data_IF_031670221787
#
_entry.id   IF_031670221787
#
_cell.length_a   1.000
_cell.length_b   1.000
_cell.length_c   1.000
_cell.angle_alpha   90.00
_cell.angle_beta   90.00
_cell.angle_gamma   90.00
#
_symmetry.space_group_name_H-M   'P 1'
#
loop_
_entity.id
_entity.type
_entity.pdbx_description
1 polymer ?
#
# COMPACT_ATOMS: atom_id res chain seq x y z
N UNK A 1 -11.48 0.88 17.16
CA UNK A 1 -11.25 1.52 16.13
C UNK A 1 -11.43 3.13 15.57
N UNK A 2 -10.61 3.67 15.29
CA UNK A 2 -10.84 5.15 15.30
C UNK A 2 -11.91 5.36 13.69
N UNK A 3 -12.78 6.22 13.61
CA UNK A 3 -13.91 6.19 13.15
C UNK A 3 -13.50 6.46 10.87
N UNK A 4 -12.12 7.53 11.15
CA UNK A 4 -11.44 7.90 10.22
C UNK A 4 -10.94 6.85 9.59
N UNK A 5 -10.09 5.60 10.19
CA UNK A 5 -9.55 4.35 9.01
C UNK A 5 -10.58 3.43 9.44
N UNK A 6 -11.76 3.29 9.77
CA UNK A 6 -12.87 1.69 9.91
C UNK A 6 -12.90 1.82 8.02
N UNK A 7 -12.87 2.61 7.38
CA UNK A 7 -13.17 1.94 6.00
C UNK A 7 -11.97 1.51 5.34
N UNK A 8 -11.12 1.22 6.09
CA UNK A 8 -10.09 0.61 5.47
C UNK A 8 -10.36 -0.97 5.58
N UNK A 9 -10.16 -1.39 6.80
CA UNK A 9 -10.78 -2.19 7.86
C UNK A 9 -11.91 -3.01 6.84
N UNK A 10 -13.00 -1.97 6.75
CA UNK A 10 -14.54 -2.50 6.21
C UNK A 10 -14.02 -2.86 5.00
N UNK A 11 -13.61 -2.12 4.32
CA UNK A 11 -12.95 -2.73 2.35
C UNK A 11 -12.06 -4.15 3.13
N UNK A 12 -10.85 -4.00 3.12
CA UNK A 12 -10.27 -5.55 3.41
C UNK A 12 -11.35 -6.81 4.58
N UNK A 13 -12.42 -6.31 4.61
CA UNK A 13 -13.07 -7.81 5.35
C UNK A 13 -14.44 -7.93 4.34
N UNK A 14 -14.66 -7.08 3.65
CA UNK A 14 -15.74 -7.58 2.38
C UNK A 14 -15.47 -8.56 1.22
N UNK A 15 -16.92 -9.57 1.57
CA UNK A 15 -16.66 -10.26 0.49
C UNK A 15 -15.89 -10.21 -0.81
N UNK A 16 -14.63 -11.09 -1.06
CA UNK A 16 -14.28 -10.56 -2.73
C UNK A 16 -14.74 -10.73 -3.30
N UNK A 17 -14.96 -10.04 -4.53
CA UNK A 17 -16.08 -9.73 -5.88
C UNK A 17 -15.13 -10.62 -6.66
N UNK A 18 -14.79 -11.80 -6.49
CA UNK A 18 -13.53 -12.27 -7.80
C UNK A 18 -14.01 -14.27 -7.46
N UNK A 19 -14.71 -14.28 -8.58
CA UNK A 19 -15.07 -15.82 -8.93
C UNK A 19 -14.50 -16.44 -8.65
N UNK A 20 -14.76 -17.78 -7.82
CA UNK A 20 -13.49 -19.02 -7.13
C UNK A 20 -13.66 -18.15 -5.77
N UNK A 21 -13.91 -17.09 -5.32
CA UNK A 21 -13.10 -16.26 -4.08
C UNK A 21 -14.83 -16.08 -3.02
N UNK A 22 -15.61 -17.27 -3.22
CA UNK A 22 -16.48 -17.17 -2.48
C UNK A 22 -16.62 -17.87 -1.01
N UNK A 23 -16.75 -16.66 0.17
CA UNK A 23 -16.47 -17.20 1.20
C UNK A 23 -15.26 -15.91 1.65
N UNK A 24 -14.08 -15.54 1.16
CA UNK A 24 -12.75 -15.17 1.39
C UNK A 24 -13.09 -13.64 1.47
N UNK A 25 -12.46 -12.87 2.52
CA UNK A 25 -12.39 -11.29 2.14
C UNK A 25 -11.46 -10.40 1.30
N UNK A 26 -11.27 -9.54 0.73
CA UNK A 26 -10.66 -8.69 0.02
C UNK A 26 -9.32 -9.19 0.39
N UNK A 27 -8.95 -9.42 1.55
CA UNK A 27 -7.62 -8.94 2.38
C UNK A 27 -7.07 -9.78 2.05
N UNK A 28 -7.70 -11.69 1.99
CA UNK A 28 -7.50 -13.06 1.45
C UNK A 28 -7.28 -12.97 0.37
N UNK A 29 -7.75 -12.42 -0.12
CA UNK A 29 -7.49 -12.23 -2.12
C UNK A 29 -6.11 -11.54 -1.98
N UNK A 30 -6.03 -10.60 -1.66
CA UNK A 30 -4.74 -10.17 -2.03
C UNK A 30 -3.69 -10.73 -1.36
N UNK A 31 -3.52 -11.20 -0.31
CA UNK A 31 -2.69 -12.01 0.02
C UNK A 31 -2.19 -13.63 -0.56
N UNK A 32 -3.10 -14.24 -1.27
CA UNK A 32 -3.08 -14.87 -1.76
C UNK A 32 -2.55 -15.29 -3.38
N UNK A 33 -3.24 -13.37 -3.86
CA UNK A 33 -2.48 -13.27 -5.27
C UNK A 33 -0.83 -12.63 -5.33
N UNK A 34 -0.96 -12.09 -4.15
CA UNK A 34 0.86 -12.09 -3.74
C UNK A 34 1.48 -13.18 -3.55
N UNK A 35 1.01 -13.55 -2.56
CA UNK A 35 1.92 -15.13 -2.43
C UNK A 35 2.07 -15.65 -3.74
N UNK A 36 1.03 -16.10 -3.98
CA UNK A 36 1.08 -16.50 -5.86
C UNK A 36 2.20 -15.79 -6.74
N UNK A 37 2.63 -14.54 -6.45
CA UNK A 37 3.54 -14.12 -7.24
C UNK A 37 2.73 -12.90 -8.71
N UNK A 38 1.21 -12.80 -8.22
CA UNK A 38 0.55 -12.31 -9.70
C UNK A 38 -0.80 -11.54 -9.04
N UNK A 39 -0.88 -10.29 -8.73
CA UNK A 39 -2.01 -9.66 -8.56
C UNK A 39 -2.87 -9.69 -9.72
N UNK A 40 -3.94 -10.45 -9.40
CA UNK A 40 -5.58 -9.96 -10.71
C UNK A 40 -6.71 -9.22 -10.20
N UNK A 41 -6.84 -9.04 -8.96
CA UNK A 41 -8.03 -8.67 -8.61
C UNK A 41 -7.96 -6.93 -8.13
N UNK A 42 -9.07 -6.53 -8.10
CA UNK A 42 -8.69 -4.69 -7.51
C UNK A 42 -8.68 -4.18 -6.20
N UNK A 43 -7.75 -4.48 -5.28
CA UNK A 43 -8.08 -4.21 -3.93
C UNK A 43 -6.79 -3.00 -3.55
N UNK A 44 -6.04 -2.53 -4.78
CA UNK A 44 -5.17 -2.16 -4.14
C UNK A 44 -5.46 -0.54 -3.64
N UNK A 45 -6.93 -0.06 -3.35
CA UNK A 45 -7.01 0.90 -2.78
C UNK A 45 -6.81 1.16 -1.10
N UNK A 46 -7.55 -0.07 -0.49
CA UNK A 46 -7.60 -0.12 1.26
C UNK A 46 -6.29 -0.82 1.29
N UNK A 47 -5.98 -1.80 0.87
CA UNK A 47 -4.66 -2.49 1.04
C UNK A 47 -3.24 -2.20 0.92
N UNK A 48 -3.17 -0.70 -0.24
CA UNK A 48 -1.85 -0.20 0.16
C UNK A 48 -2.53 1.59 -0.32
N UNK A 49 -3.20 2.37 0.50
CA UNK A 49 -3.88 3.10 0.94
C UNK A 49 -2.68 3.83 0.26
N UNK A 50 -2.51 5.05 -1.03
CA UNK A 50 -1.82 6.44 -0.95
C UNK A 50 -2.03 7.60 -0.53
N UNK A 51 -1.43 8.35 -0.20
CA UNK A 51 -1.53 9.63 0.41
C UNK A 51 -2.19 10.77 -0.80
N UNK A 52 -3.38 11.02 -0.54
CA UNK A 52 -4.16 12.36 -1.43
C UNK A 52 -3.59 12.69 -2.54
N UNK A 53 -3.42 12.84 -3.93
CA UNK A 53 -3.01 13.03 -4.65
C UNK A 53 -3.00 14.49 -4.64
N UNK A 54 -1.99 15.31 -5.71
CA UNK A 54 -2.34 16.75 -5.65
C UNK A 54 -3.30 17.01 -6.63
N UNK A 55 -4.37 17.39 -7.10
CA UNK A 55 -5.38 16.72 -7.89
C UNK A 55 -6.89 17.73 -7.59
N UNK A 56 -7.37 18.23 -8.47
CA UNK A 56 -9.13 18.50 -7.95
C UNK A 56 -10.08 17.05 -8.04
N UNK A 57 -10.35 17.39 -6.71
CA UNK A 57 -11.15 16.13 -6.29
C UNK A 57 -12.29 16.06 -7.02
N UNK A 58 -12.64 16.41 -8.04
CA UNK A 58 -13.37 15.99 -9.60
C UNK A 58 -12.68 15.66 -10.35
N UNK A 59 -11.35 15.61 -10.54
CA UNK A 59 -10.60 14.73 -11.52
C UNK A 59 -10.08 13.46 -11.00
N UNK A 60 -10.61 13.34 -9.34
CA UNK A 60 -9.91 12.08 -9.07
C UNK A 60 -10.85 10.75 -8.91
N UNK A 61 -11.37 9.59 -9.08
CA UNK A 61 -11.78 8.79 -9.30
C UNK A 61 -12.69 8.35 -7.45
N UNK A 62 -13.30 7.92 -7.46
CA UNK A 62 -14.48 7.94 -6.38
C UNK A 62 -13.75 6.61 -5.70
N UNK A 63 -13.23 5.86 -6.13
CA UNK A 63 -12.41 4.73 -5.03
C UNK A 63 -11.34 5.90 -4.30
N UNK A 64 -10.58 6.66 -5.20
CA UNK A 64 -9.14 7.37 -4.59
C UNK A 64 -10.12 8.43 -3.51
N UNK A 65 -10.97 9.29 -3.88
CA UNK A 65 -11.41 10.12 -2.91
C UNK A 65 -11.93 9.58 -1.46
N UNK A 66 -12.08 8.32 -1.72
CA UNK A 66 -13.01 6.95 -0.61
C UNK A 66 -11.55 7.12 0.21
N UNK A 67 -10.43 6.51 -0.31
CA UNK A 67 -9.66 5.37 0.05
C UNK A 67 -8.03 6.44 0.07
N UNK A 68 -7.69 7.37 -0.63
CA UNK A 68 -6.78 8.24 0.00
C UNK A 68 -6.61 8.72 1.52
N UNK A 69 -5.27 8.73 1.97
CA UNK A 69 -4.75 9.27 3.31
C UNK A 69 -4.92 10.55 3.15
N UNK A 70 -5.37 11.42 3.99
CA UNK A 70 -6.00 12.73 3.59
C UNK A 70 -4.74 13.61 4.13
N UNK A 71 -4.42 13.09 5.34
CA UNK A 71 -3.34 13.82 6.31
C UNK A 71 -2.30 12.89 7.21
N UNK A 72 -1.20 13.40 7.41
CA UNK A 72 -0.59 12.64 8.66
C UNK A 72 -0.96 11.86 9.65
N UNK A 73 -2.04 12.75 10.14
CA UNK A 73 -2.49 11.92 11.02
C UNK A 73 -3.30 11.17 10.64
N UNK A 74 -4.29 11.04 9.80
CA UNK A 74 -4.60 9.81 9.50
C UNK A 74 -3.77 8.11 9.13
N UNK A 75 -2.68 8.90 8.56
CA UNK A 75 -1.94 7.91 8.10
C UNK A 75 -1.22 7.36 9.16
N UNK A 76 -0.97 7.94 10.62
CA UNK A 76 -0.41 7.42 11.90
C UNK A 76 -1.99 6.89 12.62
N UNK A 77 -3.30 7.15 12.60
CA UNK A 77 -4.05 6.26 12.62
C UNK A 77 -3.84 5.09 12.40
N UNK A 78 -3.90 5.15 10.78
CA UNK A 78 -3.80 3.78 10.06
C UNK A 78 -2.51 2.82 10.69
N UNK A 79 -1.73 3.26 10.81
CA UNK A 79 -0.43 2.68 11.24
C UNK A 79 -0.99 2.28 13.18
N UNK A 80 -1.65 3.16 13.89
CA UNK A 80 -2.12 2.33 15.37
C UNK A 80 -3.09 1.80 15.46
N UNK A 81 -3.29 1.42 14.10
CA UNK A 81 -4.60 0.56 14.16
C UNK A 81 -4.09 -0.92 13.80
N UNK A 82 -3.67 -2.10 14.94
CA UNK A 82 -3.07 -3.44 14.94
C UNK A 82 -3.74 -4.24 14.06
N UNK A 83 -4.84 -3.72 13.51
CA UNK A 83 -5.39 -5.18 12.06
C UNK A 83 -4.92 -4.20 11.17
N UNK A 84 -4.62 -2.97 10.70
CA UNK A 84 -4.53 -2.87 9.53
C UNK A 84 -3.06 -2.58 9.34
N UNK A 85 -1.99 -2.30 10.22
CA UNK A 85 -0.72 -1.98 10.48
C UNK A 85 -0.17 -4.19 10.06
N UNK A 86 -1.05 -4.81 10.67
CA UNK A 86 -0.36 -6.16 10.58
C UNK A 86 -0.78 -6.72 8.91
N UNK A 87 -2.22 -6.04 8.73
CA UNK A 87 -2.38 -6.64 7.53
C UNK A 87 -1.30 -6.00 6.59
N UNK A 88 -1.27 -4.76 6.73
CA UNK A 88 -0.11 -3.49 5.74
C UNK A 88 1.36 -4.34 5.02
N UNK A 89 1.99 -4.81 6.93
CA UNK A 89 3.15 -5.35 7.32
C UNK A 89 3.27 -6.66 6.54
N UNK A 90 2.39 -7.57 6.62
CA UNK A 90 2.34 -8.64 6.23
C UNK A 90 2.57 -8.94 4.71
N UNK A 91 1.72 -7.84 3.92
CA UNK A 91 1.52 -7.81 2.53
C UNK A 91 2.61 -7.23 2.18
N UNK A 92 3.07 -6.18 2.80
CA UNK A 92 4.51 -5.74 2.64
C UNK A 92 6.23 -6.57 2.32
N UNK A 93 6.14 -7.34 3.37
CA UNK A 93 6.82 -8.21 3.00
C UNK A 93 6.80 -9.43 2.54
N UNK A 94 5.39 -9.98 2.03
CA UNK A 94 5.19 -10.73 0.40
C UNK A 94 5.87 -10.17 -0.73
N UNK A 95 5.48 -8.87 -0.44
CA UNK A 95 6.40 -7.95 -1.96
C UNK A 95 7.94 -8.11 -1.76
N UNK A 96 8.31 -7.66 -0.55
CA UNK A 96 9.94 -7.52 -0.35
C UNK A 96 10.77 -8.89 -0.55
N UNK A 97 10.01 -10.21 -0.18
CA UNK A 97 10.65 -11.52 0.00
C UNK A 97 10.41 -11.75 -2.13
N UNK A 98 9.14 -11.71 -2.57
CA UNK A 98 9.61 -11.52 -4.27
C UNK A 98 10.52 -10.83 -4.50
N UNK A 99 11.09 -9.70 -4.33
CA UNK A 99 11.33 -8.69 -4.84
C UNK A 99 12.89 -9.15 -4.54
N UNK A 100 13.45 -9.11 -3.84
CA UNK A 100 14.83 -9.64 -3.23
C UNK A 100 14.94 -11.20 -3.61
N UNK A 101 14.00 -11.57 -3.90
CA UNK A 101 14.27 -13.41 -4.52
C UNK A 101 14.65 -13.48 -5.49
N UNK A 102 13.77 -12.43 -6.70
CA UNK A 102 13.94 -11.76 -7.75
C UNK A 102 13.07 -13.21 -8.63
N UNK A 103 12.67 -13.65 -7.65
CA UNK A 103 10.82 -14.67 -8.10
C UNK A 103 10.26 -14.27 -9.71
N UNK A 104 10.20 -12.90 -9.70
CA UNK A 104 9.20 -12.22 -10.41
C UNK A 104 9.17 -11.08 -10.35
N UNK A 105 9.13 -10.43 -11.67
CA UNK A 105 9.21 -8.54 -12.00
C UNK A 105 8.02 -8.20 -11.33
N UNK A 106 8.59 -6.76 -11.35
CA UNK A 106 7.31 -5.75 -10.13
C UNK A 106 6.16 -6.00 -11.03
N UNK A 107 6.09 -5.67 -12.51
CA UNK A 107 4.62 -5.69 -13.20
C UNK A 107 3.93 -6.36 -13.14
N UNK A 108 4.86 -7.89 -13.08
CA UNK A 108 3.83 -9.08 -12.93
C UNK A 108 3.37 -9.43 -11.70
N UNK A 109 4.28 -9.01 -10.61
CA UNK A 109 4.19 -9.12 -9.13
C UNK A 109 2.45 -8.29 -8.78
N UNK A 110 2.55 -7.34 -9.67
CA UNK A 110 1.91 -6.15 -9.42
C UNK A 110 0.32 -6.18 -10.35
N UNK A 111 0.75 -6.60 -11.71
CA UNK A 111 -0.28 -6.77 -12.56
C UNK A 111 -0.41 -5.53 -13.23
N UNK A 112 0.21 -4.24 -13.06
CA UNK A 112 0.58 -3.35 -13.77
C UNK A 112 1.44 -2.13 -13.62
N UNK A 113 1.64 -1.03 -13.87
CA UNK A 113 2.78 -0.17 -13.95
C UNK A 113 2.02 0.69 -13.13
N UNK A 114 1.19 1.29 -13.43
CA UNK A 114 0.02 2.17 -12.57
C UNK A 114 -0.12 1.29 -11.49
N UNK A 115 -0.55 0.04 -10.79
CA UNK A 115 -0.63 -0.50 -9.30
C UNK A 115 0.83 -0.89 -8.91
N UNK A 116 2.08 -0.95 -9.78
CA UNK A 116 3.66 -0.30 -8.88
C UNK A 116 3.90 1.16 -8.84
N UNK A 117 3.25 1.72 -9.38
CA UNK A 117 3.43 3.89 -8.91
C UNK A 117 2.48 3.94 -7.58
N UNK A 118 1.67 3.11 -7.78
CA UNK A 118 0.66 3.09 -6.20
C UNK A 118 1.12 2.71 -4.85
N UNK A 119 1.67 1.73 -5.34
CA UNK A 119 2.60 0.78 -4.40
C UNK A 119 3.53 1.28 -3.80
N UNK A 120 4.73 2.02 -4.53
CA UNK A 120 5.56 2.97 -4.32
C UNK A 120 4.96 4.00 -3.86
N UNK A 121 4.09 4.56 -3.95
CA UNK A 121 3.33 6.05 -3.53
C UNK A 121 2.90 5.55 -1.93
N UNK A 122 2.61 4.79 -1.75
CA UNK A 122 1.73 3.98 -0.71
C UNK A 122 2.89 3.77 0.31
N UNK A 123 4.22 2.83 -0.04
CA UNK A 123 5.61 2.59 0.66
C UNK A 123 6.30 3.70 0.93
N UNK A 124 6.10 5.07 0.24
CA UNK A 124 7.06 5.89 0.64
C UNK A 124 5.73 7.24 2.09
N UNK A 125 4.80 6.99 1.70
CA UNK A 125 4.12 7.26 2.48
C UNK A 125 4.17 6.81 4.12
N UNK A 126 4.18 5.61 3.71
CA UNK A 126 4.13 4.66 5.58
C UNK A 126 5.33 4.34 5.74
N UNK A 127 6.71 4.62 5.13
CA UNK A 127 8.10 4.58 5.26
C UNK A 127 8.17 5.69 5.87
N UNK A 128 8.14 7.41 5.10
CA UNK A 128 7.88 8.46 6.25
C UNK A 128 7.29 8.40 7.49
N UNK A 129 6.36 8.05 7.78
CA UNK A 129 5.48 7.86 9.06
C UNK A 129 5.62 7.07 9.74
N UNK A 130 5.92 6.03 9.37
CA UNK A 130 6.99 5.14 10.14
C UNK A 130 8.34 5.47 10.83
N UNK A 131 9.34 5.94 10.35
CA UNK A 131 10.18 6.52 10.62
C UNK A 131 9.91 7.77 11.99
N UNK A 132 8.74 8.25 11.60
CA UNK A 132 8.46 9.42 13.02
C UNK A 132 7.44 9.06 14.13
N UNK A 133 6.89 7.68 13.66
CA UNK A 133 5.75 6.96 14.39
C UNK A 133 7.37 6.05 15.95
N UNK A 134 8.29 5.87 15.72
CA UNK A 134 8.40 4.21 16.04
C UNK A 134 8.15 3.41 15.28
N UNK A 135 7.72 3.25 14.70
CA UNK A 135 7.13 2.20 13.57
C UNK A 135 8.35 1.43 12.68
N UNK A 136 9.50 1.49 13.51
CA UNK A 136 10.75 1.21 12.72
C UNK A 136 10.64 0.27 11.60
N UNK A 137 9.89 -1.27 11.94
CA UNK A 137 9.73 -2.26 11.07
C UNK A 137 8.96 -2.23 9.92
N UNK A 138 7.82 -1.52 9.81
CA UNK A 138 7.15 -1.03 8.50
C UNK A 138 8.06 -0.12 7.81
N UNK A 139 9.00 0.63 8.76
CA UNK A 139 9.82 1.81 7.73
C UNK A 139 11.06 1.42 6.90
N UNK A 140 11.86 0.36 8.17
CA UNK A 140 12.80 -0.33 7.08
C UNK A 140 12.03 -1.52 6.22
N UNK A 141 11.52 -2.09 5.89
CA UNK A 141 10.60 -3.28 4.97
C UNK A 141 9.97 -2.35 3.59
N UNK A 142 9.70 -1.30 4.36
CA UNK A 142 8.92 -0.91 3.29
C UNK A 142 9.93 0.25 2.39
N UNK A 143 11.21 0.72 2.88
CA UNK A 143 12.45 1.20 1.75
C UNK A 143 13.12 0.23 1.41
N UNK A 144 13.32 -1.07 2.08
CA UNK A 144 13.54 -2.34 1.48
C UNK A 144 13.01 -2.48 -0.03
N UNK A 145 11.59 -2.73 0.16
CA UNK A 145 10.51 -2.49 -1.58
C UNK A 145 11.09 -0.94 -2.65
N UNK A 146 11.20 -0.17 -1.69
CA UNK A 146 11.34 1.17 -2.25
C UNK A 146 12.82 1.16 -3.32
N UNK A 147 13.62 0.63 -2.38
CA UNK A 147 15.07 0.04 -3.06
C UNK A 147 15.07 -0.71 -4.82
N UNK A 148 14.27 -1.44 -4.11
CA UNK A 148 14.32 -2.42 -4.95
C UNK A 148 13.56 -1.98 -6.60
N UNK A 149 12.25 -1.34 -5.80
CA UNK A 149 11.60 -0.65 -7.05
C UNK A 149 12.06 0.67 -7.87
N UNK A 150 13.17 0.98 -7.60
CA UNK A 150 13.64 2.27 -8.29
C UNK A 150 14.55 1.53 -8.96
N UNK A 151 15.32 0.14 -8.66
CA UNK A 151 16.16 -0.60 -9.40
C UNK A 151 15.85 -1.12 -10.74
N UNK A 152 14.27 -1.23 -10.43
CA UNK A 152 13.49 -1.51 -11.68
C UNK A 152 12.91 -0.06 -12.51
N UNK A 153 12.70 0.68 -12.40
CA UNK A 153 12.18 1.91 -12.67
C UNK A 153 11.35 3.20 -11.90
N UNK A 154 10.68 2.34 -10.62
CA UNK A 154 9.84 2.78 -10.51
C UNK A 154 10.70 3.75 -8.83
N UNK A 155 10.58 4.78 -9.32
CA UNK A 155 11.06 5.52 -8.49
C UNK A 155 10.45 5.91 -7.21
N UNK A 156 10.91 7.09 -5.88
CA UNK A 156 9.95 7.32 -4.59
C UNK A 156 8.79 8.11 -5.32
N UNK A 157 8.09 8.39 -4.68
CA UNK A 157 6.80 9.40 -5.02
C UNK A 157 6.99 10.71 -4.57
N UNK A 158 7.33 11.69 -5.51
CA UNK A 158 8.04 12.58 -5.26
C UNK A 158 7.23 13.79 -4.60
N UNK A 159 5.64 13.74 -4.84
CA UNK A 159 4.66 14.16 -3.89
C UNK A 159 4.29 13.58 -2.56
N UNK A 160 4.54 12.52 -2.49
CA UNK A 160 4.74 12.14 -0.92
C UNK A 160 5.86 12.52 -0.11
N UNK A 161 6.62 12.42 -0.85
CA UNK A 161 8.27 12.91 -0.23
C UNK A 161 8.11 14.79 0.13
N UNK A 162 7.73 15.21 -0.74
CA UNK A 162 7.65 17.08 -0.43
C UNK A 162 6.77 16.80 0.73
N UNK A 163 5.64 16.14 0.75
CA UNK A 163 4.75 16.56 1.63
C UNK A 163 5.07 16.01 3.29
N UNK A 164 5.92 15.30 3.42
CA UNK A 164 6.53 14.59 4.32
C UNK A 164 7.80 15.40 4.86
N UNK A 165 8.58 16.42 3.95
CA UNK A 165 10.06 16.69 4.11
C UNK A 165 10.79 15.32 4.80
N UNK A 166 10.33 14.65 3.06
CA UNK A 166 11.50 13.21 3.67
C UNK A 166 12.43 13.06 2.30
N UNK A 167 13.70 13.42 2.87
CA UNK A 167 14.94 13.18 2.08
C UNK A 167 15.57 12.10 2.27
N UNK A 168 15.40 11.01 1.20
CA UNK A 168 16.39 9.82 1.20
C UNK A 168 18.17 10.34 0.81
N UNK A 169 18.41 10.48 1.75
CA UNK A 169 20.00 10.35 1.50
C UNK A 169 20.76 9.15 1.89
#
# INVERSE_FOLDING_TARGET
>A
MLEQVRRFAAAQDAPARKLGAEGRSSFDVAHEELELGAKHSHWMWWTFPQFLPNKSLKDLSDKTKTYAIKDTEEAHMYLNTPLLYNRYHALTLIVLRHLERRTVAPIVLMGSETDCTKLVSSLTLFAAVGLRTARTEIARDALGVLHLMDNAGFGMCEHTMQKFDFSYT
#
